data_IF_992292584825
#
_entry.id   IF_992292584825
#
_cell.length_a   1.000
_cell.length_b   1.000
_cell.length_c   1.000
_cell.angle_alpha   90.00
_cell.angle_beta   90.00
_cell.angle_gamma   90.00
#
_symmetry.space_group_name_H-M   'P 1'
#
loop_
_entity.id
_entity.type
_entity.pdbx_description
1 polymer ?
#
# COMPACT_ATOMS: atom_id res chain seq x y z
N UNK A 1 -31.58 -25.62 -25.40
CA UNK A 1 -31.15 -26.57 -24.69
C UNK A 1 -29.72 -27.02 -25.13
N UNK A 2 -28.83 -26.44 -25.76
CA UNK A 2 -27.80 -27.27 -26.23
C UNK A 2 -26.71 -27.13 -25.44
N UNK A 3 -26.43 -26.13 -24.57
CA UNK A 3 -25.03 -25.45 -23.87
C UNK A 3 -24.69 -26.68 -22.42
N UNK A 4 -25.85 -27.02 -22.02
CA UNK A 4 -25.71 -27.87 -20.92
C UNK A 4 -25.71 -29.39 -20.87
N UNK A 5 -25.32 -29.52 -22.18
CA UNK A 5 -25.04 -30.65 -22.98
C UNK A 5 -23.46 -30.82 -23.25
N UNK A 6 -23.11 -29.63 -23.98
CA UNK A 6 -21.71 -29.41 -24.30
C UNK A 6 -20.73 -29.12 -23.24
N UNK A 7 -21.29 -28.61 -22.04
CA UNK A 7 -20.43 -28.21 -20.54
C UNK A 7 -20.42 -30.20 -20.43
N UNK A 8 -20.95 -30.78 -20.24
CA UNK A 8 -21.10 -32.46 -19.45
C UNK A 8 -20.04 -33.36 -20.21
N UNK A 9 -20.42 -32.74 -22.08
CA UNK A 9 -19.09 -33.71 -22.53
C UNK A 9 -17.37 -33.03 -22.36
N UNK A 10 -17.51 -31.85 -22.32
CA UNK A 10 -16.01 -31.46 -22.00
C UNK A 10 -15.57 -31.83 -20.73
N UNK A 11 -16.14 -32.10 -19.92
CA UNK A 11 -15.58 -32.83 -18.29
C UNK A 11 -15.73 -34.09 -18.14
N UNK A 12 -16.97 -34.69 -18.53
CA UNK A 12 -16.58 -36.09 -18.90
C UNK A 12 -15.87 -37.09 -18.96
N UNK A 13 -14.99 -37.85 -18.50
CA UNK A 13 -13.84 -38.93 -18.90
C UNK A 13 -12.49 -38.59 -18.98
N UNK A 14 -11.82 -37.13 -18.47
CA UNK A 14 -10.61 -36.90 -18.10
C UNK A 14 -10.67 -36.51 -16.59
N UNK A 15 -10.38 -37.00 -15.76
CA UNK A 15 -10.40 -36.71 -14.49
C UNK A 15 -8.72 -36.09 -14.50
N UNK A 16 -7.66 -36.39 -14.82
CA UNK A 16 -6.10 -36.00 -14.75
C UNK A 16 -6.67 -34.49 -15.76
N UNK A 17 -7.21 -34.28 -16.49
CA UNK A 17 -7.59 -32.87 -17.42
C UNK A 17 -8.26 -31.82 -16.34
N UNK A 18 -9.43 -32.64 -15.36
CA UNK A 18 -9.57 -31.48 -14.45
C UNK A 18 -8.70 -31.08 -13.53
N UNK A 19 -8.39 -32.17 -12.70
CA UNK A 19 -7.44 -32.51 -11.51
C UNK A 19 -6.03 -31.20 -11.63
N UNK A 20 -5.14 -31.58 -13.28
CA UNK A 20 -4.18 -30.57 -13.61
C UNK A 20 -4.92 -28.94 -13.63
N UNK A 21 -6.16 -28.46 -14.47
CA UNK A 21 -6.78 -27.43 -14.32
C UNK A 21 -6.80 -26.68 -13.06
N UNK A 22 -7.76 -27.69 -12.01
CA UNK A 22 -7.84 -27.44 -10.69
C UNK A 22 -6.35 -26.53 -10.00
N UNK A 23 -5.12 -27.51 -10.28
CA UNK A 23 -4.28 -27.48 -9.59
C UNK A 23 -3.50 -25.94 -10.25
N UNK A 24 -3.42 -25.98 -11.68
CA UNK A 24 -3.33 -24.35 -12.08
C UNK A 24 -3.88 -23.31 -11.67
N UNK A 25 -5.53 -23.08 -11.55
CA UNK A 25 -6.35 -22.18 -11.14
C UNK A 25 -6.00 -22.32 -9.41
N UNK A 26 -5.62 -23.04 -8.94
CA UNK A 26 -4.84 -22.67 -7.05
C UNK A 26 -3.60 -22.16 -7.11
N UNK A 27 -2.92 -22.83 -8.02
CA UNK A 27 -1.46 -21.60 -8.11
C UNK A 27 -1.14 -20.61 -8.43
N UNK A 28 -2.41 -20.14 -9.45
CA UNK A 28 -2.26 -18.98 -10.34
C UNK A 28 -3.51 -17.79 -9.34
N UNK A 29 -4.06 -18.59 -8.25
CA UNK A 29 -5.10 -17.43 -7.62
C UNK A 29 -4.09 -17.30 -6.51
N UNK A 30 -3.51 -18.48 -5.81
CA UNK A 30 -2.49 -18.37 -4.75
C UNK A 30 -1.36 -16.80 -4.68
N UNK A 31 -0.77 -17.34 -6.42
CA UNK A 31 0.26 -16.42 -6.92
C UNK A 31 -0.15 -14.93 -6.50
N UNK A 32 -1.28 -14.98 -7.06
CA UNK A 32 -2.18 -13.62 -7.57
C UNK A 32 -2.24 -12.90 -5.98
N UNK A 33 -3.02 -13.42 -5.13
CA UNK A 33 -3.62 -12.76 -3.67
C UNK A 33 -2.18 -12.79 -2.93
N UNK A 34 -1.46 -13.44 -2.98
CA UNK A 34 0.12 -13.41 -2.02
C UNK A 34 0.75 -12.84 -2.71
N UNK A 35 0.80 -11.94 -4.24
CA UNK A 35 1.97 -10.98 -4.82
C UNK A 35 1.64 -9.89 -5.61
N UNK A 36 0.21 -9.65 -5.51
CA UNK A 36 -1.11 -8.97 -6.69
C UNK A 36 -1.48 -8.29 -5.65
N UNK A 37 -2.27 -7.80 -5.30
CA UNK A 37 -3.34 -7.14 -4.78
C UNK A 37 -3.48 -7.16 -3.32
N UNK A 38 -3.91 -6.45 -2.30
CA UNK A 38 -4.89 -6.51 -0.53
C UNK A 38 -5.40 -5.55 -0.42
N UNK A 39 -7.17 -5.74 0.11
CA UNK A 39 -7.60 -4.81 0.39
C UNK A 39 -7.72 -5.08 2.16
N UNK A 40 -7.59 -3.76 2.27
CA UNK A 40 -7.35 -3.55 4.43
C UNK A 40 -7.65 -2.53 4.67
N UNK A 41 -8.60 -3.36 5.98
CA UNK A 41 -9.33 -1.73 6.27
C UNK A 41 -8.42 -1.15 7.42
N UNK A 42 -8.41 0.16 7.23
CA UNK A 42 -7.43 1.55 7.83
C UNK A 42 -8.71 2.22 9.16
N UNK A 43 -7.53 2.39 9.90
CA UNK A 43 -7.90 3.00 11.29
C UNK A 43 -6.88 4.29 11.61
N UNK A 44 -7.59 5.43 12.22
CA UNK A 44 -6.82 6.31 12.79
C UNK A 44 -6.99 7.37 12.16
N UNK A 45 -6.71 8.74 12.75
CA UNK A 45 -6.78 10.10 11.99
C UNK A 45 -5.28 10.55 11.08
N UNK A 46 -4.05 9.71 11.39
CA UNK A 46 -3.21 10.41 11.03
C UNK A 46 -2.80 10.65 9.55
N UNK A 47 -3.89 10.36 8.34
CA UNK A 47 -4.36 10.30 6.69
C UNK A 47 -5.05 11.08 6.79
N UNK A 48 -6.16 12.10 7.62
CA UNK A 48 -6.61 12.65 7.34
C UNK A 48 -6.03 13.46 6.18
N UNK A 49 -6.86 14.58 5.56
CA UNK A 49 -8.05 14.15 4.71
C UNK A 49 -8.07 13.37 3.85
N UNK A 50 -6.92 12.53 3.82
CA UNK A 50 -6.62 11.52 2.47
C UNK A 50 -7.54 10.33 2.80
N UNK A 51 -7.74 10.15 4.19
CA UNK A 51 -8.50 8.46 4.83
C UNK A 51 -9.16 8.99 6.30
N UNK A 52 -10.64 8.45 6.05
CA UNK A 52 -11.36 8.73 7.17
C UNK A 52 -10.13 7.80 8.79
N UNK A 53 -10.97 8.24 9.69
CA UNK A 53 -10.61 7.86 11.04
C UNK A 53 -10.68 6.35 11.35
N UNK A 54 -12.07 5.98 10.43
CA UNK A 54 -13.18 4.62 10.41
C UNK A 54 -13.47 4.31 9.66
N UNK A 55 -13.81 2.76 8.68
CA UNK A 55 -14.33 2.50 7.48
C UNK A 55 -14.00 2.63 6.62
N UNK A 56 -12.66 2.85 6.51
CA UNK A 56 -12.28 3.14 4.63
C UNK A 56 -11.25 1.63 4.86
N UNK A 57 -11.27 1.17 3.42
CA UNK A 57 -10.86 0.18 2.94
C UNK A 57 -9.85 0.41 1.50
N UNK A 58 -8.88 0.59 2.12
CA UNK A 58 -7.60 0.49 0.71
C UNK A 58 -6.93 -0.63 0.14
N UNK A 59 -7.03 -0.14 -1.25
CA UNK A 59 -6.50 -1.18 -2.05
C UNK A 59 -4.80 -1.02 -2.01
N UNK A 60 -3.81 -2.18 -1.72
CA UNK A 60 -2.54 -2.12 -1.66
C UNK A 60 -2.52 -2.75 -2.52
N UNK A 61 -1.16 -2.12 -3.82
CA UNK A 61 -0.50 -3.07 -5.01
C UNK A 61 0.78 -3.45 -4.40
N UNK A 62 0.77 -4.72 -4.54
CA UNK A 62 1.70 -5.73 -3.37
C UNK A 62 3.15 -5.58 -4.28
N UNK A 63 3.01 -5.02 -6.03
CA UNK A 63 4.17 -4.71 -6.44
C UNK A 63 5.32 -4.49 -6.43
N UNK A 64 4.85 -2.87 -5.45
CA UNK A 64 5.73 -1.89 -4.29
C UNK A 64 6.43 -2.31 -3.32
N UNK A 65 6.00 -3.75 -3.04
CA UNK A 65 6.78 -4.22 -1.68
C UNK A 65 8.06 -3.78 -1.42
N UNK A 66 8.42 -3.63 -0.46
CA UNK A 66 10.37 -3.22 -0.46
C UNK A 66 10.73 -2.44 -1.21
N UNK A 67 10.02 -0.93 -1.31
CA UNK A 67 10.28 0.21 -1.75
C UNK A 67 9.89 -0.17 -3.48
N UNK A 68 9.83 -1.18 -4.07
CA UNK A 68 10.52 -0.85 -5.58
C UNK A 68 8.99 -0.09 -6.58
N UNK A 69 9.78 0.87 -7.29
CA UNK A 69 8.93 1.76 -8.06
C UNK A 69 8.07 3.00 -7.20
N UNK A 70 8.38 2.86 -5.88
CA UNK A 70 7.91 4.29 -5.23
C UNK A 70 8.53 5.56 -5.60
N UNK A 71 8.02 6.61 -5.27
CA UNK A 71 8.05 7.66 -5.55
C UNK A 71 7.64 8.56 -4.22
N UNK A 72 8.14 9.86 -4.52
CA UNK A 72 7.91 10.78 -3.80
C UNK A 72 6.30 11.34 -3.92
N UNK A 73 5.27 11.24 -3.00
CA UNK A 73 4.05 11.26 -2.78
C UNK A 73 2.85 10.55 -2.62
N UNK A 74 4.06 8.78 -2.91
CA UNK A 74 3.28 7.38 -2.78
C UNK A 74 2.78 7.68 -1.56
N UNK A 75 1.33 7.25 -1.18
CA UNK A 75 0.67 6.24 -0.11
C UNK A 75 1.34 5.01 -0.24
N UNK A 76 2.19 4.69 1.15
CA UNK A 76 2.43 3.24 1.14
C UNK A 76 2.00 2.63 2.69
N UNK A 77 1.74 1.53 2.41
CA UNK A 77 1.56 0.57 3.63
C UNK A 77 2.88 -0.22 4.20
N UNK A 78 3.19 -0.35 5.52
CA UNK A 78 4.44 -0.92 5.83
C UNK A 78 4.38 -1.54 7.46
N UNK A 79 5.35 -2.21 8.02
CA UNK A 79 5.26 -2.92 9.55
C UNK A 79 6.02 -2.07 10.00
N UNK A 80 5.27 -1.32 11.39
CA UNK A 80 5.81 -0.38 12.15
C UNK A 80 6.58 -0.73 12.47
N UNK A 81 7.91 0.53 12.79
CA UNK A 81 9.12 0.29 13.35
C UNK A 81 8.81 0.66 15.13
N UNK A 82 7.91 1.33 15.03
CA UNK A 82 7.85 1.31 16.91
C UNK A 82 6.91 0.45 17.53
N UNK A 83 5.80 -0.18 17.20
CA UNK A 83 5.22 -1.32 17.19
C UNK A 83 4.94 -2.82 16.40
N UNK A 84 5.58 -3.50 16.83
CA UNK A 84 5.53 -4.63 16.06
C UNK A 84 4.48 -5.72 15.79
N UNK A 85 4.12 -6.09 14.78
CA UNK A 85 3.15 -6.41 14.30
C UNK A 85 1.78 -5.52 13.69
N UNK A 86 2.35 -3.66 13.98
CA UNK A 86 1.04 -3.31 13.45
C UNK A 86 1.52 -2.80 11.88
N UNK A 87 0.70 -2.72 11.12
CA UNK A 87 0.58 -1.86 10.04
C UNK A 87 0.33 -0.58 9.61
N UNK A 88 1.19 0.05 9.32
CA UNK A 88 0.90 1.63 9.53
C UNK A 88 0.75 2.52 7.50
N UNK A 89 -0.09 3.07 7.55
CA UNK A 89 -0.27 4.12 5.93
C UNK A 89 0.39 5.25 6.25
N UNK A 90 1.38 5.97 6.00
CA UNK A 90 1.99 7.60 5.37
C UNK A 90 2.31 7.74 3.68
N UNK A 91 2.23 8.59 3.92
CA UNK A 91 2.82 9.45 2.42
C UNK A 91 4.53 9.39 2.76
N UNK A 92 4.71 8.99 1.55
CA UNK A 92 6.58 9.35 1.07
C UNK A 92 6.48 10.89 0.82
N UNK A 93 7.45 11.27 1.52
CA UNK A 93 8.27 12.86 1.55
C UNK A 93 9.30 13.07 0.68
N UNK A 94 10.08 11.78 0.90
CA UNK A 94 11.47 12.00 0.44
C UNK A 94 12.16 10.40 0.31
N UNK A 95 12.81 10.36 -0.49
CA UNK A 95 13.69 9.25 -0.69
C UNK A 95 14.99 9.20 -0.43
N UNK A 96 16.01 8.34 -0.74
CA UNK A 96 16.97 7.94 -0.35
C UNK A 96 18.35 9.38 -1.35
N UNK A 97 18.72 9.66 -0.04
CA UNK A 97 19.84 10.99 -0.96
C UNK A 97 18.91 12.48 -0.75
N UNK A 98 17.47 12.47 -0.65
CA UNK A 98 16.81 13.69 -0.43
C UNK A 98 17.09 14.55 0.96
N UNK A 99 16.94 15.66 0.76
CA UNK A 99 17.11 16.50 2.00
C UNK A 99 15.91 17.31 2.43
N UNK A 100 15.12 16.55 3.53
CA UNK A 100 13.66 16.99 4.01
C UNK A 100 13.68 17.41 5.22
N UNK A 101 12.46 18.36 5.84
CA UNK A 101 12.31 18.91 6.69
C UNK A 101 12.12 17.80 7.80
N UNK A 102 13.04 17.61 8.61
CA UNK A 102 12.83 16.79 9.82
C UNK A 102 11.53 16.78 11.01
N UNK A 103 11.27 18.16 11.14
CA UNK A 103 10.82 18.72 12.21
C UNK A 103 9.38 19.10 11.49
N UNK A 104 7.95 19.52 12.03
CA UNK A 104 7.16 19.78 11.35
C UNK A 104 7.44 21.19 10.61
N UNK A 105 6.57 21.10 9.43
CA UNK A 105 6.90 23.06 9.02
C UNK A 105 6.53 24.11 9.46
N UNK A 106 7.03 24.76 9.91
CA UNK A 106 7.32 26.30 10.75
C UNK A 106 7.44 26.06 12.27
N UNK A 107 7.58 24.90 12.87
CA UNK A 107 8.21 24.90 14.51
C UNK A 107 9.94 24.64 14.77
N UNK A 108 10.64 24.19 12.81
CA UNK A 108 12.00 24.63 12.97
C UNK A 108 12.50 24.09 11.34
N UNK A 109 13.99 23.66 11.57
CA UNK A 109 14.48 24.34 10.57
C UNK A 109 15.68 23.67 10.22
N UNK A 110 15.43 22.24 10.96
CA UNK A 110 16.66 21.35 11.35
C UNK A 110 16.11 20.27 9.34
N UNK A 111 17.28 20.30 8.75
CA UNK A 111 16.99 18.79 7.75
C UNK A 111 17.95 18.20 7.82
N UNK A 112 17.35 16.94 7.61
CA UNK A 112 17.86 15.60 7.34
C UNK A 112 17.74 15.20 6.03
N UNK A 113 19.37 14.67 5.69
CA UNK A 113 19.17 13.24 4.28
C UNK A 113 18.87 11.87 4.20
N UNK A 114 18.19 11.89 3.70
CA UNK A 114 17.61 10.01 3.44
C UNK A 114 18.45 9.39 3.51
N UNK A 115 19.26 8.48 4.34
CA UNK A 115 20.38 7.78 3.89
C UNK A 115 19.58 6.56 2.58
N UNK A 116 20.48 5.94 1.93
CA UNK A 116 20.32 4.97 1.36
C UNK A 116 19.55 3.73 1.60
N UNK A 117 18.50 2.94 1.02
CA UNK A 117 17.80 2.22 1.23
C UNK A 117 16.37 2.50 2.14
N UNK A 118 16.80 3.77 2.58
CA UNK A 118 15.46 4.22 3.69
C UNK A 118 14.68 5.64 2.51
N UNK A 119 13.53 5.80 3.28
CA UNK A 119 12.81 6.81 2.72
C UNK A 119 12.22 7.61 4.22
N UNK A 120 11.51 8.73 4.13
CA UNK A 120 11.21 9.62 5.04
C UNK A 120 9.54 9.53 4.86
N UNK A 121 8.95 9.42 5.58
CA UNK A 121 6.85 9.07 5.73
C UNK A 121 6.36 10.14 7.07
N UNK A 122 5.72 10.52 5.90
CA UNK A 122 4.91 11.67 7.36
C UNK A 122 3.46 11.28 6.64
N UNK A 123 2.51 11.73 7.77
CA UNK A 123 1.14 11.34 7.89
C UNK A 123 0.49 12.71 7.45
N UNK A 124 -0.50 12.71 6.51
CA UNK A 124 -1.47 14.00 5.71
C UNK A 124 -1.87 14.99 6.84
N UNK A 125 -1.92 14.40 7.95
CA UNK A 125 -2.47 14.71 8.93
C UNK A 125 -1.25 15.51 10.02
N UNK A 126 -0.40 16.61 10.04
CA UNK A 126 0.43 16.66 10.53
C UNK A 126 0.79 16.55 12.27
N UNK A 127 -0.44 16.72 13.10
CA UNK A 127 -0.17 16.87 14.13
C UNK A 127 -0.63 16.02 15.13
N UNK A 128 -1.52 14.99 14.01
CA UNK A 128 -2.16 13.74 14.91
C UNK A 128 -1.20 12.73 14.08
N UNK A 129 0.02 12.46 13.63
CA UNK A 129 0.65 11.70 12.74
C UNK A 129 2.09 11.44 13.92
N UNK A 130 2.22 10.42 14.20
CA UNK A 130 3.47 9.56 14.58
C UNK A 130 4.14 8.91 13.22
N UNK A 131 5.17 9.66 12.80
CA UNK A 131 6.24 9.39 11.74
C UNK A 131 7.42 9.66 11.45
N UNK A 132 7.88 9.68 10.64
CA UNK A 132 9.31 10.13 10.55
C UNK A 132 10.11 10.94 11.55
N UNK A 133 9.16 12.13 11.68
CA UNK A 133 9.54 12.83 12.07
C UNK A 133 9.78 12.76 14.25
N UNK A 134 9.44 11.46 14.33
CA UNK A 134 9.55 11.07 15.66
C UNK A 134 10.21 9.96 15.76
N UNK A 135 10.28 9.23 14.77
CA UNK A 135 11.54 7.99 14.31
C UNK A 135 12.24 7.64 13.89
N UNK A 136 12.88 9.16 12.73
CA UNK A 136 13.43 8.91 11.84
C UNK A 136 13.36 8.38 10.65
N UNK A 137 14.55 8.03 9.51
CA UNK A 137 13.63 7.35 8.14
C UNK A 137 13.82 6.33 8.54
N UNK A 138 12.78 5.23 7.72
CA UNK A 138 12.36 4.17 7.77
C UNK A 138 12.39 3.20 6.76
N UNK A 139 13.11 1.92 6.78
CA UNK A 139 13.91 1.40 5.96
C UNK A 139 12.72 0.90 4.67
N UNK A 140 13.26 1.09 3.31
CA UNK A 140 12.08 0.36 2.23
C UNK A 140 11.79 -0.47 2.41
N UNK A 141 12.52 -1.49 2.95
CA UNK A 141 12.48 -3.19 3.01
C UNK A 141 11.13 -3.24 3.73
N UNK A 142 10.83 -2.60 4.79
CA UNK A 142 9.19 -2.34 5.37
C UNK A 142 7.88 -2.56 4.55
N UNK A 143 8.23 -1.81 3.66
CA UNK A 143 6.95 -1.68 2.87
C UNK A 143 6.63 -2.74 2.40
N UNK A 144 5.17 -3.24 2.26
CA UNK A 144 4.21 -4.00 1.65
C UNK A 144 3.37 -3.91 0.51
N UNK A 145 3.26 -2.82 0.42
CA UNK A 145 3.04 -2.24 -0.87
C UNK A 145 2.63 -0.79 -1.10
N UNK A 146 2.12 -0.35 -1.95
CA UNK A 146 1.60 0.85 -2.16
C UNK A 146 -0.08 1.13 -2.35
N UNK A 147 -0.67 2.10 -1.51
CA UNK A 147 -2.08 2.33 -1.25
C UNK A 147 -2.68 2.92 -2.51
N UNK A 148 -3.01 2.68 -3.72
CA UNK A 148 -3.55 2.77 -5.16
C UNK A 148 -4.98 3.13 -4.72
N UNK A 149 -5.89 2.74 -3.90
CA UNK A 149 -7.01 3.47 -3.98
C UNK A 149 -8.23 3.32 -2.90
N UNK A 150 -8.40 3.90 -2.55
CA UNK A 150 -9.63 3.50 -2.19
C UNK A 150 -11.20 3.35 -2.29
N UNK A 151 -11.20 2.11 -1.69
CA UNK A 151 -12.47 1.48 -2.57
C UNK A 151 -13.78 1.14 -1.56
N UNK A 152 -13.50 1.33 -0.33
CA UNK A 152 -14.90 1.39 0.43
C UNK A 152 -14.57 2.54 1.72
N UNK A 153 -15.95 2.98 1.41
CA UNK A 153 -16.93 3.05 1.15
C UNK A 153 -17.96 3.03 -0.12
N UNK A 154 -18.33 2.31 -1.13
CA UNK A 154 -18.65 2.39 -2.60
C UNK A 154 -18.61 4.10 -2.75
N UNK A 155 -19.43 4.55 -2.00
CA UNK A 155 -19.99 5.78 -2.86
C UNK A 155 -18.50 6.98 -2.83
N UNK A 156 -17.69 7.47 -1.85
CA UNK A 156 -16.64 7.49 -1.74
C UNK A 156 -15.50 6.88 -2.01
N UNK A 157 -15.68 5.85 -3.24
CA UNK A 157 -14.43 5.34 -4.23
C UNK A 157 -13.78 6.59 -4.55
N UNK A 158 -12.12 6.37 -4.38
CA UNK A 158 -11.33 7.35 -4.96
C UNK A 158 -9.94 6.59 -5.57
N UNK A 159 -9.82 7.13 -6.17
CA UNK A 159 -7.67 6.73 -6.54
C UNK A 159 -6.93 8.08 -5.59
N UNK A 160 -5.91 7.04 -5.22
CA UNK A 160 -4.97 7.80 -4.35
C UNK A 160 -3.71 8.41 -5.61
N UNK A 161 -3.71 9.50 -5.61
CA UNK A 161 -3.06 10.23 -6.65
C UNK A 161 -2.18 11.08 -5.48
N UNK A 162 -0.98 11.16 -6.37
CA UNK A 162 0.21 11.73 -5.58
C UNK A 162 -0.55 13.76 -5.22
N UNK A 163 -0.57 13.82 -3.91
CA UNK A 163 -0.89 15.40 -4.09
C UNK A 163 0.38 16.55 -3.30
N UNK A 164 1.50 15.70 -3.23
CA UNK A 164 2.84 16.74 -3.29
C UNK A 164 2.56 17.53 -4.66
N UNK A 165 2.71 19.04 -4.56
CA UNK A 165 3.05 19.94 -6.03
C UNK A 165 5.26 20.45 -5.37
N UNK A 166 5.43 20.15 -6.85
CA UNK A 166 6.35 20.91 -6.43
C UNK A 166 6.85 22.39 -5.97
N UNK A 167 7.46 23.25 -5.34
CA UNK A 167 7.51 24.49 -4.47
C UNK A 167 8.30 25.21 -6.00
N UNK A 168 7.79 25.82 -6.37
CA UNK A 168 8.49 26.70 -7.11
C UNK A 168 8.97 27.97 -7.09
#
# INVERSE_FOLDING_TARGET
MPLLTTLKTRFAGHPFRLLSTTIKTIFIAHVFVSYGFSLVPTSGASMLPTLEVLGDIVLIDKRYRRGRGVVVGDVVSFDSVVQPGERVIKRVVGLEGDCVVRDTPGMGDGMVMVPEGHCWVVGDNLPYSRDSRHFGPMPMALIKGKVVAKVFPWRERKWIENGLEAVQ
#
